data_IF_804061364813
#
_entry.id   IF_804061364813
#
_cell.length_a   1.000
_cell.length_b   1.000
_cell.length_c   1.000
_cell.angle_alpha   90.00
_cell.angle_beta   90.00
_cell.angle_gamma   90.00
#
_symmetry.space_group_name_H-M   'P 1'
#
loop_
_entity.id
_entity.type
_entity.pdbx_description
1 polymer ?
#
# COMPACT_ATOMS: atom_id res chain seq x y z
N UNK A 1 -39.52 7.32 49.43
CA UNK A 1 -38.51 6.17 48.89
C UNK A 1 -38.49 6.62 47.39
N UNK A 2 -37.71 7.65 47.01
CA UNK A 2 -37.08 7.78 46.10
C UNK A 2 -36.44 7.15 45.01
N UNK A 3 -36.99 6.36 44.20
CA UNK A 3 -36.71 5.12 43.64
C UNK A 3 -35.55 5.68 42.31
N UNK A 4 -34.12 6.10 43.06
CA UNK A 4 -33.49 6.92 42.31
C UNK A 4 -32.24 5.66 42.47
N UNK A 5 -31.93 5.02 40.87
CA UNK A 5 -30.59 3.89 41.12
C UNK A 5 -29.44 4.81 41.52
N UNK A 6 -29.01 4.69 42.01
CA UNK A 6 -27.20 5.25 42.07
C UNK A 6 -26.49 4.53 41.52
N UNK A 7 -25.75 4.75 40.37
CA UNK A 7 -24.59 3.99 39.39
C UNK A 7 -23.64 4.47 40.13
N UNK A 8 -22.49 3.59 40.95
CA UNK A 8 -21.25 3.85 41.39
C UNK A 8 -20.00 3.90 40.52
N UNK A 9 -19.12 4.34 40.43
CA UNK A 9 -18.18 3.98 39.75
C UNK A 9 -16.98 2.18 39.23
N UNK A 10 -17.31 1.91 40.62
CA UNK A 10 -17.62 0.29 41.34
C UNK A 10 -18.65 -0.55 40.61
N UNK A 11 -19.67 -0.11 40.76
CA UNK A 11 -20.61 -0.87 39.93
C UNK A 11 -20.54 -0.65 38.20
N UNK A 12 -20.32 0.19 37.91
CA UNK A 12 -19.71 0.37 36.22
C UNK A 12 -18.94 -0.56 36.16
N UNK A 13 -17.60 -0.59 37.13
CA UNK A 13 -16.46 -1.34 36.88
C UNK A 13 -16.71 -2.81 37.14
N UNK A 14 -17.81 -3.06 37.74
CA UNK A 14 -18.26 -4.70 38.58
C UNK A 14 -18.74 -5.55 36.97
N UNK A 15 -19.60 -3.97 36.92
CA UNK A 15 -20.45 -4.76 35.71
C UNK A 15 -19.98 -5.01 33.86
N UNK A 16 -18.66 -4.17 33.89
CA UNK A 16 -17.32 -4.42 32.91
C UNK A 16 -16.80 -5.86 33.01
N UNK A 17 -16.78 -6.37 34.07
CA UNK A 17 -16.41 -7.60 34.41
C UNK A 17 -14.49 -7.94 33.19
N UNK A 18 -14.55 -7.01 32.93
CA UNK A 18 -13.29 -6.71 31.67
C UNK A 18 -12.44 -5.47 32.93
N UNK A 19 -11.40 -5.73 33.07
CA UNK A 19 -10.34 -4.43 33.40
C UNK A 19 -10.34 -3.87 32.40
N UNK A 20 -10.75 -2.70 32.12
CA UNK A 20 -10.60 -1.87 30.97
C UNK A 20 -8.60 -1.80 30.85
N UNK A 21 -8.24 -1.97 29.56
CA UNK A 21 -6.80 -2.26 29.61
C UNK A 21 -6.48 -0.82 29.22
N UNK A 22 -6.38 0.50 30.16
CA UNK A 22 -6.31 1.80 29.76
C UNK A 22 -4.41 1.39 29.12
N UNK A 23 -4.02 1.51 27.76
CA UNK A 23 -2.76 1.40 27.55
C UNK A 23 -2.37 2.90 28.31
N UNK A 24 -0.89 3.47 28.13
CA UNK A 24 -0.69 4.67 28.40
C UNK A 24 -0.06 4.60 26.51
N UNK A 25 0.54 5.29 26.17
CA UNK A 25 0.36 6.28 24.43
C UNK A 25 1.37 5.48 24.44
N UNK A 26 2.56 5.14 25.16
CA UNK A 26 3.80 4.37 24.82
C UNK A 26 3.33 3.23 24.65
N UNK A 27 2.81 2.69 25.51
CA UNK A 27 2.56 0.80 24.70
C UNK A 27 1.89 0.68 24.01
N UNK A 28 0.52 1.52 23.78
CA UNK A 28 -0.33 1.31 22.45
C UNK A 28 0.65 1.73 21.39
N UNK A 29 1.52 2.51 21.13
CA UNK A 29 2.21 2.74 20.14
C UNK A 29 3.41 1.86 19.69
N UNK A 30 3.74 0.30 20.41
CA UNK A 30 5.18 -0.64 21.07
C UNK A 30 3.74 -1.49 20.09
N UNK A 31 2.55 -1.78 20.90
CA UNK A 31 1.92 -2.75 20.06
C UNK A 31 1.44 -2.21 19.23
N UNK A 32 1.05 -1.39 18.86
CA UNK A 32 0.69 -1.15 16.59
C UNK A 32 2.24 -1.27 16.00
N UNK A 33 3.37 -0.95 16.82
CA UNK A 33 4.19 -1.10 15.79
C UNK A 33 4.49 -2.85 15.88
N UNK A 34 4.32 -3.52 16.83
CA UNK A 34 4.81 -5.03 16.78
C UNK A 34 3.72 -5.31 16.01
N UNK A 35 2.44 -4.99 15.78
CA UNK A 35 1.09 -5.54 14.58
C UNK A 35 2.29 -5.07 13.44
N UNK A 36 2.73 -4.26 12.55
CA UNK A 36 3.21 -3.79 11.10
C UNK A 36 4.41 -4.45 11.38
N UNK A 37 5.27 -4.71 12.33
CA UNK A 37 6.70 -5.52 12.22
C UNK A 37 6.34 -6.94 11.78
N UNK A 38 5.14 -7.53 12.37
CA UNK A 38 4.60 -9.14 12.14
C UNK A 38 3.90 -9.01 10.43
N UNK A 39 3.61 -8.25 10.11
CA UNK A 39 3.16 -8.21 8.56
C UNK A 39 3.75 -8.20 7.79
N UNK A 40 4.58 -7.37 8.25
CA UNK A 40 6.26 -7.63 7.61
C UNK A 40 6.99 -8.76 7.11
N UNK A 41 7.17 -9.45 8.97
CA UNK A 41 7.91 -10.44 9.49
C UNK A 41 7.05 -11.81 8.60
N UNK A 42 6.32 -11.73 8.49
CA UNK A 42 4.77 -12.98 7.45
C UNK A 42 4.86 -14.08 9.33
N UNK A 43 4.74 -13.25 10.04
CA UNK A 43 3.84 -13.78 11.45
C UNK A 43 2.49 -13.84 11.57
N UNK A 44 1.53 -14.44 11.01
CA UNK A 44 -0.01 -13.93 11.40
C UNK A 44 -0.59 -14.33 12.33
N UNK A 45 0.18 -15.50 13.16
CA UNK A 45 -0.40 -15.58 15.12
C UNK A 45 -0.08 -14.07 15.82
N UNK A 46 1.35 -13.75 15.21
CA UNK A 46 1.88 -12.59 16.57
C UNK A 46 0.86 -11.21 15.33
N UNK A 47 0.66 -11.21 14.40
CA UNK A 47 -0.34 -9.77 13.87
C UNK A 47 -1.67 -10.26 14.40
N UNK A 48 -1.98 -11.26 14.34
CA UNK A 48 -3.54 -11.76 14.87
C UNK A 48 -3.49 -11.16 16.28
N UNK A 49 -2.49 -11.65 17.44
CA UNK A 49 -2.62 -11.61 18.85
C UNK A 49 -2.29 -10.16 19.20
N UNK A 50 -1.44 -9.13 18.71
CA UNK A 50 -1.28 -7.49 18.53
C UNK A 50 -2.40 -6.96 18.31
N UNK A 51 -2.92 -7.11 16.74
CA UNK A 51 -4.71 -6.80 16.65
C UNK A 51 -5.79 -6.95 17.91
N UNK A 52 -5.79 -7.99 18.17
CA UNK A 52 -6.69 -8.29 18.89
C UNK A 52 -6.22 -7.58 20.62
N UNK A 53 -4.98 -7.60 21.06
CA UNK A 53 -4.60 -6.93 22.34
C UNK A 53 -4.71 -5.81 22.04
N UNK A 54 -4.67 -4.44 20.67
CA UNK A 54 -5.13 -3.34 20.54
C UNK A 54 -6.79 -3.13 20.59
N UNK A 55 -7.74 -3.91 19.95
CA UNK A 55 -9.02 -3.76 20.40
C UNK A 55 -9.06 -4.26 21.70
N UNK A 56 -8.79 -4.79 22.77
CA UNK A 56 -9.43 -5.56 23.59
C UNK A 56 -8.91 -3.87 24.61
N UNK A 57 -7.86 -3.69 24.22
CA UNK A 57 -7.08 -2.42 24.60
C UNK A 57 -8.04 -0.61 24.38
N UNK A 58 -9.02 -1.03 23.96
CA UNK A 58 -9.91 -0.15 23.36
C UNK A 58 -9.89 0.60 21.89
N UNK A 59 -8.68 0.47 21.18
CA UNK A 59 -8.31 0.56 20.04
C UNK A 59 -9.65 0.44 18.64
N UNK A 60 -9.71 1.39 18.14
CA UNK A 60 -10.57 1.15 16.84
C UNK A 60 -10.01 0.21 15.82
N UNK A 61 -10.87 -0.89 15.67
CA UNK A 61 -10.36 -1.57 14.55
C UNK A 61 -9.81 -0.79 13.35
N UNK A 62 -10.71 0.08 12.62
CA UNK A 62 -10.38 1.31 11.85
C UNK A 62 -9.05 1.28 11.87
N UNK A 63 -8.47 1.62 12.85
CA UNK A 63 -6.86 2.27 12.80
C UNK A 63 -5.87 0.84 12.28
N UNK A 64 -6.13 -0.51 12.50
CA UNK A 64 -5.56 -1.55 12.50
C UNK A 64 -5.91 -1.81 10.80
N UNK A 65 -6.80 -1.81 10.45
CA UNK A 65 -7.43 -2.27 8.95
C UNK A 65 -7.06 -0.92 8.11
N UNK A 66 -6.53 0.41 8.60
CA UNK A 66 -5.81 1.29 7.84
C UNK A 66 -4.51 1.27 7.58
N UNK A 67 -3.88 0.41 8.95
CA UNK A 67 -2.38 -0.06 9.08
C UNK A 67 -2.20 -1.46 7.77
N UNK A 68 -3.46 -1.86 8.09
CA UNK A 68 -2.57 -3.23 6.68
C UNK A 68 -3.42 -2.77 5.68
N UNK A 69 -3.90 -1.85 5.35
CA UNK A 69 -3.85 -1.74 3.82
C UNK A 69 -2.51 -0.67 3.40
N UNK A 70 -2.15 -0.01 4.52
CA UNK A 70 -0.64 0.23 4.09
C UNK A 70 0.48 -0.56 4.04
N UNK A 71 0.32 -1.37 4.78
CA UNK A 71 1.25 -2.31 4.63
C UNK A 71 1.28 -3.40 3.24
N UNK A 72 0.02 -3.64 3.04
CA UNK A 72 -0.26 -4.69 1.46
C UNK A 72 0.36 -3.74 0.41
N UNK A 73 0.90 -2.53 0.60
CA UNK A 73 1.70 -1.98 -0.85
C UNK A 73 2.71 -1.65 -0.39
N UNK A 74 3.26 -1.27 1.12
CA UNK A 74 4.49 -0.89 1.04
C UNK A 74 5.54 -2.28 1.30
N UNK A 75 5.07 -3.49 1.96
CA UNK A 75 5.57 -4.94 2.17
C UNK A 75 5.30 -5.79 1.11
N UNK A 76 4.29 -5.91 0.75
CA UNK A 76 3.71 -6.84 -0.09
C UNK A 76 3.38 -6.22 -1.46
N UNK A 77 3.50 -5.19 -1.64
CA UNK A 77 3.22 -4.24 -3.00
C UNK A 77 2.80 -5.93 -4.17
N UNK A 78 4.25 -5.09 -5.06
CA UNK A 78 3.77 -5.92 -6.58
C UNK A 78 4.34 -7.59 -6.42
N UNK A 79 4.83 -7.91 -5.50
CA UNK A 79 4.51 -9.33 -5.18
C UNK A 79 3.15 -10.06 -5.06
N UNK A 80 2.40 -9.76 -4.48
CA UNK A 80 0.98 -9.82 -4.50
C UNK A 80 0.02 -8.91 -4.25
N UNK A 81 -0.46 -8.39 -5.75
CA UNK A 81 -0.73 -7.11 -5.90
C UNK A 81 -2.27 -6.98 -5.35
N UNK A 82 -3.20 -8.53 -5.40
CA UNK A 82 -4.28 -8.63 -4.73
C UNK A 82 -4.37 -8.30 -2.95
N UNK A 83 -3.09 -8.60 -2.35
CA UNK A 83 -3.15 -7.94 -1.18
C UNK A 83 -3.84 -6.71 -0.04
N UNK A 84 -3.40 -5.74 -1.57
CA UNK A 84 -4.50 -4.37 -1.63
C UNK A 84 -5.89 -4.22 -1.92
N UNK A 85 -7.02 -5.27 -2.29
CA UNK A 85 -7.57 -5.61 -2.52
C UNK A 85 -8.42 -6.31 -1.22
N UNK A 86 -7.63 -7.45 -1.05
CA UNK A 86 -8.14 -8.02 0.09
C UNK A 86 -8.31 -7.21 1.50
N UNK A 87 -6.89 -6.48 1.92
CA UNK A 87 -6.97 -5.40 3.01
C UNK A 87 -8.23 -4.40 2.96
N UNK A 88 -8.83 -3.65 1.71
CA UNK A 88 -9.59 -2.71 1.64
C UNK A 88 -10.67 -3.29 1.67
N UNK A 89 -11.65 -4.36 1.17
CA UNK A 89 -12.50 -5.06 1.22
C UNK A 89 -12.77 -5.50 2.19
N UNK A 90 -11.97 -6.31 3.21
CA UNK A 90 -11.97 -6.43 4.92
C UNK A 90 -12.26 -4.84 5.76
N UNK A 91 -11.60 -3.60 5.02
CA UNK A 91 -12.02 -2.78 5.80
C UNK A 91 -13.28 -2.18 5.11
N UNK A 92 -13.75 -2.11 4.50
CA UNK A 92 -15.03 -1.86 4.02
C UNK A 92 -16.13 -2.73 4.44
N UNK A 93 -16.36 -4.17 4.75
CA UNK A 93 -16.71 -5.10 5.30
C UNK A 93 -16.65 -4.23 6.97
N UNK A 94 -15.65 -4.19 6.98
CA UNK A 94 -16.22 -3.45 8.59
C UNK A 94 -16.63 -2.52 8.65
N UNK A 95 -16.62 -1.58 7.73
CA UNK A 95 -16.93 -0.38 7.89
C UNK A 95 -19.11 -0.74 7.97
N UNK A 96 -19.17 -1.73 7.56
CA UNK A 96 -20.50 -1.81 7.28
C UNK A 96 -21.33 -2.76 8.23
N UNK A 97 -20.67 -3.67 8.61
CA UNK A 97 -20.78 -4.74 9.24
C UNK A 97 -20.52 -4.28 11.00
N UNK A 98 -19.63 -3.29 11.23
CA UNK A 98 -19.04 -3.69 12.63
C UNK A 98 -18.72 -4.74 13.31
N UNK A 99 -18.02 -4.75 14.40
CA UNK A 99 -17.62 -5.99 15.40
C UNK A 99 -19.38 -6.44 15.97
N UNK A 100 -18.98 -7.53 16.20
CA UNK A 100 -17.82 -8.44 15.81
C UNK A 100 -18.06 -9.16 14.46
N UNK A 101 -18.78 -9.46 13.95
CA UNK A 101 -18.85 -10.01 12.82
C UNK A 101 -18.14 -9.54 11.93
N UNK A 102 -17.67 -8.28 11.89
CA UNK A 102 -16.65 -6.97 11.11
C UNK A 102 -14.79 -7.37 11.18
N UNK A 103 -14.84 -8.50 12.32
CA UNK A 103 -13.44 -8.76 13.02
C UNK A 103 -13.28 -10.14 11.97
N UNK A 104 -14.06 -10.63 11.27
CA UNK A 104 -14.24 -12.23 10.76
C UNK A 104 -12.98 -11.58 9.65
N UNK A 105 -13.39 -10.97 8.44
CA UNK A 105 -12.86 -10.41 7.71
C UNK A 105 -11.92 -9.47 7.78
N UNK A 106 -11.30 -8.84 8.90
CA UNK A 106 -10.27 -8.22 9.20
C UNK A 106 -9.42 -9.54 9.90
N UNK A 107 -9.44 -10.16 10.41
CA UNK A 107 -8.67 -11.43 11.03
C UNK A 107 -8.26 -12.24 9.30
N UNK A 108 -9.06 -12.64 8.28
CA UNK A 108 -8.75 -13.27 6.79
C UNK A 108 -7.55 -12.09 5.99
N UNK A 109 -7.86 -11.04 6.16
CA UNK A 109 -6.77 -10.05 5.49
C UNK A 109 -5.40 -9.96 6.22
N UNK A 110 -5.83 -10.16 7.52
CA UNK A 110 -4.35 -9.83 8.28
C UNK A 110 -3.63 -11.41 7.61
N UNK A 111 -4.33 -12.50 8.02
CA UNK A 111 -3.23 -13.83 7.60
C UNK A 111 -3.10 -13.99 6.20
N UNK A 112 -4.11 -13.67 4.91
CA UNK A 112 -3.71 -13.11 3.50
C UNK A 112 -2.49 -12.31 3.56
N UNK A 113 -2.07 -10.88 4.01
CA UNK A 113 -0.86 -9.99 4.18
C UNK A 113 0.16 -10.80 4.67
N UNK A 114 -0.22 -11.34 6.04
CA UNK A 114 1.10 -12.15 6.76
C UNK A 114 1.82 -12.86 5.35
N UNK A 115 0.96 -14.07 4.89
CA UNK A 115 1.22 -15.35 4.27
C UNK A 115 1.72 -14.83 2.28
N UNK A 116 1.06 -13.57 2.04
CA UNK A 116 1.58 -13.02 0.81
C UNK A 116 3.31 -12.68 1.29
N UNK A 117 3.52 -13.41 -0.20
CA UNK A 117 4.99 -12.70 -0.67
C UNK A 117 5.53 -11.08 -0.24
N UNK A 118 6.60 -10.75 0.17
CA UNK A 118 7.04 -9.53 0.36
C UNK A 118 7.73 -8.86 -0.71
N UNK A 119 7.59 -7.80 -1.14
CA UNK A 119 7.88 -6.83 -1.92
C UNK A 119 8.14 -5.47 -1.48
N UNK A 120 9.26 -4.69 -1.30
CA UNK A 120 9.30 -3.41 -1.21
C UNK A 120 9.22 -2.34 -1.87
N UNK A 121 9.73 -3.00 -3.49
CA UNK A 121 9.84 -2.13 -4.42
C UNK A 121 8.95 -1.09 -4.68
N UNK A 122 7.25 -1.44 -4.28
CA UNK A 122 6.72 0.03 -4.44
C UNK A 122 6.97 1.14 -3.79
N UNK A 123 7.26 0.93 -2.34
CA UNK A 123 7.87 1.86 -1.38
C UNK A 123 8.99 2.70 -2.02
N UNK A 124 10.15 1.78 -2.32
CA UNK A 124 11.47 2.49 -3.12
C UNK A 124 11.42 3.27 -3.78
N UNK A 125 10.49 2.67 -4.99
CA UNK A 125 10.09 3.41 -5.86
C UNK A 125 9.49 4.57 -5.70
N UNK A 126 8.44 5.43 -5.14
CA UNK A 126 7.81 6.07 -4.46
C UNK A 126 8.66 7.07 -4.18
N UNK A 127 9.60 6.59 -3.34
CA UNK A 127 10.46 7.67 -2.11
C UNK A 127 11.56 7.96 -3.39
N UNK A 128 12.05 6.90 -4.26
CA UNK A 128 13.26 7.78 -5.18
C UNK A 128 12.41 8.64 -6.29
N UNK A 129 10.90 8.94 -6.68
CA UNK A 129 10.36 9.24 -7.71
C UNK A 129 9.81 10.89 -6.70
N UNK A 130 9.96 10.83 -5.41
CA UNK A 130 9.44 12.17 -4.98
C UNK A 130 10.46 13.11 -4.82
N UNK A 131 12.08 11.90 -4.34
CA UNK A 131 12.87 12.51 -4.43
C UNK A 131 13.72 13.31 -5.89
N UNK A 132 13.05 12.67 -6.69
CA UNK A 132 14.11 13.46 -7.63
C UNK A 132 12.77 14.91 -8.05
N UNK A 133 11.55 14.28 -7.56
CA UNK A 133 10.60 15.42 -8.01
C UNK A 133 10.81 16.59 -7.42
N UNK A 134 11.92 16.43 -5.95
CA UNK A 134 12.07 18.10 -4.96
C UNK A 134 13.27 18.43 -5.78
N UNK A 135 14.41 17.56 -5.67
CA UNK A 135 15.55 18.00 -6.38
C UNK A 135 16.02 18.30 -7.57
N UNK A 136 14.80 17.83 -8.72
CA UNK A 136 15.45 18.02 -10.59
C UNK A 136 13.88 18.60 -10.44
N UNK A 137 14.21 20.55 -10.93
CA UNK A 137 13.09 21.59 -11.01
C UNK A 137 13.46 21.50 -12.77
N UNK A 138 13.10 20.56 -13.18
CA UNK A 138 13.20 20.14 -14.63
C UNK A 138 11.32 20.23 -15.27
N UNK A 139 10.88 20.87 -16.01
CA UNK A 139 9.73 21.81 -16.36
C UNK A 139 9.19 21.25 -17.87
N UNK A 140 10.45 20.53 -18.72
CA UNK A 140 10.93 20.54 -19.90
C UNK A 140 10.27 18.79 -20.62
N UNK A 141 9.28 18.74 -20.21
CA UNK A 141 8.18 17.43 -20.59
C UNK A 141 8.07 17.47 -22.21
N UNK A 142 8.87 16.35 -22.65
CA UNK A 142 9.10 15.82 -24.20
C UNK A 142 7.95 16.33 -24.55
N UNK A 143 8.15 17.08 -25.81
CA UNK A 143 7.10 17.83 -26.69
C UNK A 143 6.15 17.00 -27.00
N UNK A 144 6.16 15.90 -27.66
CA UNK A 144 5.22 15.08 -28.21
C UNK A 144 4.21 14.23 -26.96
N UNK A 145 3.98 14.36 -25.90
CA UNK A 145 3.85 14.33 -24.53
C UNK A 145 2.95 15.78 -23.85
N UNK A 146 2.64 17.00 -24.40
CA UNK A 146 2.46 17.58 -23.74
C UNK A 146 1.18 17.81 -24.76
N UNK A 147 0.05 18.20 -23.93
CA UNK A 147 -1.24 18.61 -24.48
C UNK A 147 -1.23 19.32 -25.14
N UNK A 148 -2.14 19.24 -26.90
CA UNK A 148 -2.08 19.33 -27.70
C UNK A 148 -3.63 20.25 -28.11
N UNK A 149 -4.91 20.16 -27.13
CA UNK A 149 -5.77 20.94 -27.10
C UNK A 149 -5.93 22.12 -27.36
N UNK A 150 -5.33 22.66 -27.05
CA UNK A 150 -5.11 24.17 -26.37
C UNK A 150 -3.77 25.29 -26.87
N UNK A 151 -3.24 24.06 -27.75
CA UNK A 151 -1.64 24.59 -28.48
C UNK A 151 -1.58 25.29 -29.52
N UNK A 152 -0.80 25.73 -30.07
CA UNK A 152 -0.78 27.00 -31.25
C UNK A 152 -0.42 25.58 -32.19
N UNK A 153 -0.10 26.09 -33.84
CA UNK A 153 0.26 24.81 -34.61
C UNK A 153 1.40 24.30 -34.62
N UNK A 154 2.53 25.15 -33.88
CA UNK A 154 4.41 24.35 -33.05
C UNK A 154 3.73 23.12 -32.01
N UNK A 155 2.99 23.42 -31.31
CA UNK A 155 2.37 22.05 -30.05
C UNK A 155 2.01 21.62 -30.62
N UNK A 156 0.79 21.56 -31.96
CA UNK A 156 0.48 20.91 -32.63
C UNK A 156 1.55 19.42 -33.36
N UNK A 157 2.21 20.09 -34.18
CA UNK A 157 2.94 19.29 -34.96
C UNK A 157 4.30 18.67 -34.36
N UNK A 158 4.47 19.12 -33.18
CA UNK A 158 5.48 18.17 -32.38
C UNK A 158 4.60 16.72 -31.48
N UNK A 159 3.51 17.12 -30.94
CA UNK A 159 2.56 15.93 -30.62
C UNK A 159 2.14 15.49 -31.37
N UNK A 160 2.22 15.11 -32.84
CA UNK A 160 2.07 14.66 -33.71
C UNK A 160 3.36 13.35 -33.59
N UNK A 161 4.25 13.29 -32.98
CA UNK A 161 5.52 12.68 -32.85
C UNK A 161 5.32 11.51 -31.91
N UNK A 162 4.26 11.97 -31.21
CA UNK A 162 3.84 10.54 -30.21
C UNK A 162 3.42 9.39 -30.57
N UNK A 163 3.96 8.12 -30.17
CA UNK A 163 3.83 7.07 -30.56
C UNK A 163 2.69 6.49 -29.75
N UNK A 164 1.98 5.82 -30.49
CA UNK A 164 0.51 5.91 -29.67
C UNK A 164 0.51 3.95 -29.25
N UNK A 165 1.10 3.33 -28.20
CA UNK A 165 1.17 2.12 -27.89
C UNK A 165 0.62 1.39 -28.16
N UNK A 166 -1.00 1.26 -28.68
CA UNK A 166 -1.77 0.73 -28.98
C UNK A 166 -1.54 0.15 -30.83
N UNK A 167 -0.71 1.05 -31.37
CA UNK A 167 -0.52 0.71 -32.98
C UNK A 167 0.94 -0.19 -33.01
N UNK A 168 1.57 -0.41 -31.97
CA UNK A 168 2.47 -1.04 -31.99
C UNK A 168 2.56 -2.69 -30.26
N UNK A 169 1.39 -3.23 -30.23
CA UNK A 169 1.18 -4.27 -29.32
C UNK A 169 1.10 -3.91 -28.29
N UNK A 170 0.91 -2.63 -27.93
CA UNK A 170 0.83 -2.29 -26.37
C UNK A 170 2.03 -1.72 -25.87
N UNK A 171 3.37 -2.21 -26.78
CA UNK A 171 4.32 -0.83 -25.95
C UNK A 171 5.44 -0.53 -27.70
N UNK A 172 5.95 0.45 -27.01
CA UNK A 172 7.07 0.95 -28.57
C UNK A 172 7.69 2.06 -27.45
N UNK A 173 9.18 2.03 -27.83
CA UNK A 173 9.98 2.70 -27.22
C UNK A 173 9.93 3.90 -27.69
N UNK A 174 10.44 4.37 -26.43
CA UNK A 174 9.77 6.42 -26.73
C UNK A 174 9.97 6.35 -25.02
N UNK A 175 10.92 7.85 -24.98
CA UNK A 175 10.90 8.46 -23.87
C UNK A 175 10.20 9.53 -23.31
N UNK A 176 9.54 9.05 -22.02
CA UNK A 176 8.58 9.71 -21.07
C UNK A 176 9.10 10.68 -20.24
N UNK A 177 10.17 10.29 -19.46
CA UNK A 177 10.68 11.47 -18.82
C UNK A 177 11.75 12.81 -19.50
N UNK A 178 11.37 13.95 -18.38
CA UNK A 178 12.08 14.79 -18.78
C UNK A 178 13.69 14.55 -19.56
N UNK A 179 14.83 15.35 -20.24
CA UNK A 179 16.18 14.33 -20.93
C UNK A 179 16.74 14.65 -19.23
N UNK A 180 16.70 15.31 -18.49
CA UNK A 180 17.53 15.61 -16.84
C UNK A 180 17.60 14.18 -16.03
N UNK A 181 16.55 13.09 -16.47
CA UNK A 181 15.93 12.13 -16.01
C UNK A 181 15.32 11.17 -16.97
N UNK A 182 15.96 11.68 -18.05
CA UNK A 182 15.89 10.50 -18.94
C UNK A 182 16.14 8.86 -18.82
N UNK A 183 17.02 8.69 -18.05
CA UNK A 183 18.30 7.24 -17.44
C UNK A 183 17.58 7.06 -16.33
N UNK A 184 17.04 7.87 -15.19
CA UNK A 184 16.14 7.21 -13.94
C UNK A 184 15.45 6.33 -14.26
N UNK A 185 15.27 5.42 -12.85
CA UNK A 185 14.68 3.82 -12.69
C UNK A 185 14.05 3.97 -11.50
N UNK A 186 12.96 4.45 -11.44
CA UNK A 186 12.42 4.53 -9.85
C UNK A 186 11.78 3.16 -9.39
N UNK A 187 11.22 2.35 -10.14
CA UNK A 187 10.68 1.20 -9.88
C UNK A 187 11.55 -0.15 -10.63
N UNK A 188 12.01 -1.20 -9.19
CA UNK A 188 12.57 -2.07 -10.12
C UNK A 188 11.96 -3.45 -9.20
N UNK A 189 11.50 -4.03 -10.26
CA UNK A 189 10.96 -5.56 -10.17
C UNK A 189 11.91 -5.93 -8.77
N UNK A 190 11.76 -6.85 -8.28
CA UNK A 190 12.51 -7.99 -7.25
C UNK A 190 12.25 -9.35 -7.65
N UNK A 191 11.68 -9.66 -8.45
CA UNK A 191 11.68 -10.95 -8.71
C UNK A 191 11.00 -11.70 -7.87
N UNK A 192 9.88 -11.16 -7.09
CA UNK A 192 9.06 -11.69 -6.39
C UNK A 192 7.45 -12.19 -6.73
N UNK A 193 7.11 -13.32 -6.14
CA UNK A 193 5.68 -13.49 -6.50
C UNK A 193 5.34 -12.95 -7.92
N UNK A 194 4.23 -12.35 -8.00
CA UNK A 194 3.85 -11.59 -9.37
C UNK A 194 4.98 -10.82 -10.25
N UNK A 195 5.91 -10.11 -9.15
CA UNK A 195 7.20 -9.37 -10.30
C UNK A 195 7.89 -10.34 -10.96
N UNK A 196 7.70 -11.59 -10.89
CA UNK A 196 8.44 -12.12 -12.11
C UNK A 196 7.44 -12.15 -13.23
N UNK A 197 6.12 -12.87 -12.97
CA UNK A 197 5.64 -12.09 -14.44
C UNK A 197 5.68 -10.85 -15.27
N UNK A 198 5.90 -9.71 -14.45
CA UNK A 198 6.19 -8.17 -14.65
C UNK A 198 7.42 -8.76 -15.46
N UNK A 199 8.69 -8.74 -14.89
CA UNK A 199 9.77 -9.03 -15.45
C UNK A 199 9.91 -10.15 -16.82
N UNK A 200 8.82 -10.95 -16.91
CA UNK A 200 8.88 -11.77 -17.82
C UNK A 200 8.50 -10.78 -19.03
N UNK A 201 7.32 -10.55 -18.90
CA UNK A 201 6.24 -9.45 -19.82
C UNK A 201 7.36 -8.39 -20.18
N UNK A 202 8.29 -7.81 -19.61
CA UNK A 202 8.60 -6.78 -19.77
C UNK A 202 10.39 -7.26 -20.84
N UNK A 203 10.62 -8.57 -20.70
CA UNK A 203 11.90 -9.14 -21.30
C UNK A 203 10.90 -9.14 -22.74
N UNK A 204 9.84 -9.96 -22.80
CA UNK A 204 9.18 -10.19 -24.16
C UNK A 204 8.75 -9.20 -24.78
N UNK A 205 8.67 -7.83 -23.90
CA UNK A 205 8.60 -6.35 -24.66
C UNK A 205 9.61 -5.80 -25.33
N UNK A 206 10.83 -6.00 -25.30
CA UNK A 206 12.43 -5.65 -24.79
C UNK A 206 12.74 -4.98 -24.24
N UNK A 207 11.63 -4.40 -22.84
CA UNK A 207 11.65 -3.16 -21.73
C UNK A 207 12.65 -3.89 -21.06
N UNK A 208 14.04 -3.15 -21.10
CA UNK A 208 15.44 -3.45 -20.23
C UNK A 208 15.40 -2.52 -19.41
N UNK A 209 14.66 -1.05 -19.10
CA UNK A 209 14.80 -0.45 -18.32
C UNK A 209 14.16 -0.90 -16.28
N UNK A 210 14.83 -1.13 -15.42
CA UNK A 210 14.54 -1.24 -14.38
C UNK A 210 14.42 -3.03 -13.99
N UNK A 211 14.98 -3.95 -15.27
CA UNK A 211 15.35 -5.32 -14.91
C UNK A 211 16.43 -4.96 -14.70
N UNK A 212 16.86 -6.54 -13.41
CA UNK A 212 17.86 -6.80 -13.68
C UNK A 212 18.98 -7.41 -14.55
N UNK A 213 20.21 -7.21 -14.40
CA UNK A 213 20.86 -8.36 -15.62
C UNK A 213 20.93 -9.77 -15.86
N UNK A 214 20.90 -9.70 -17.39
CA UNK A 214 20.58 -10.98 -17.58
C UNK A 214 21.54 -12.03 -16.73
N UNK A 215 21.39 -13.16 -15.83
CA UNK A 215 21.89 -14.22 -15.53
C UNK A 215 22.59 -14.81 -16.58
N UNK A 216 24.19 -14.89 -16.57
CA UNK A 216 24.91 -15.61 -17.77
C UNK A 216 24.64 -17.21 -17.34
#
# INVERSE_FOLDING_TARGET
QDGSIRVTLADAEQSIQRKALSYNEDVYYDFLSAFCKSLRGSDPDAALYYAFRLIEGGCDPLIILRRLVAHSSEDVGMAAPNALVVATSAMYAFEKMGAPEGLIPMSNAIIYVCEAQKSNSVILAMDAAKRAAREVRDDNIPPYLKDNTFGDKETKAQSANYKYPHNYGGWVEQQYLPDSLKDEVFYRPQGKGYEKVVEQVRREKGIKKGLPPEKK
#
